data_IF_650063060424
#
_entry.id   IF_650063060424
#
_cell.length_a   1.000
_cell.length_b   1.000
_cell.length_c   1.000
_cell.angle_alpha   90.00
_cell.angle_beta   90.00
_cell.angle_gamma   90.00
#
_symmetry.space_group_name_H-M   'P 1'
#
loop_
_entity.id
_entity.type
_entity.pdbx_description
1 polymer ?
#
# COMPACT_ATOMS: atom_id res chain seq x y z
N UNK A 1 10.58 -11.34 -6.24
CA UNK A 1 10.15 -11.17 -5.15
C UNK A 1 8.41 -10.69 -5.04
N UNK A 2 7.47 -11.42 -4.84
CA UNK A 2 6.22 -11.39 -4.74
C UNK A 2 6.35 -10.48 -3.41
N UNK A 3 5.86 -9.20 -3.14
CA UNK A 3 5.33 -7.95 -2.52
C UNK A 3 4.18 -8.18 -2.03
N UNK A 4 3.66 -8.27 -0.78
CA UNK A 4 2.17 -8.75 -0.18
C UNK A 4 2.05 -7.46 0.21
N UNK A 5 0.39 -6.96 1.13
CA UNK A 5 0.29 -5.88 1.55
C UNK A 5 -1.08 -6.27 1.93
N UNK A 6 -1.19 -6.52 3.61
CA UNK A 6 -1.83 -7.28 4.37
C UNK A 6 -2.41 -5.81 5.25
N UNK A 7 -3.87 -5.93 4.86
CA UNK A 7 -5.31 -5.33 5.90
C UNK A 7 -6.28 -6.03 6.17
N UNK A 8 -5.81 -6.02 8.31
CA UNK A 8 -6.68 -7.58 8.85
C UNK A 8 -6.70 -8.60 7.97
N UNK A 9 -5.18 -9.04 8.03
CA UNK A 9 -5.40 -10.33 7.77
C UNK A 9 -5.20 -11.08 6.08
N UNK A 10 -5.55 -9.49 4.93
CA UNK A 10 -6.21 -9.66 4.10
C UNK A 10 -5.02 -9.28 3.05
N UNK A 11 -4.53 -10.38 2.02
CA UNK A 11 -3.46 -10.05 1.18
C UNK A 11 -4.70 -8.73 -0.12
N UNK A 12 -4.37 -7.81 -0.02
CA UNK A 12 -5.26 -6.74 -0.80
C UNK A 12 -4.93 -7.20 -2.13
N UNK A 13 -3.16 -7.02 -2.55
CA UNK A 13 -2.74 -7.49 -3.64
C UNK A 13 -3.64 -8.42 -4.42
N UNK A 14 -3.07 -9.50 -3.17
CA UNK A 14 -3.89 -10.94 -4.33
C UNK A 14 -5.31 -10.86 -4.33
N UNK A 15 -6.09 -10.38 -4.05
CA UNK A 15 -7.38 -10.29 -3.61
C UNK A 15 -7.61 -9.59 -5.20
N UNK A 16 -6.90 -8.61 -5.52
CA UNK A 16 -7.47 -7.11 -6.32
C UNK A 16 -7.44 -8.20 -8.09
N UNK A 17 -6.36 -8.53 -8.34
CA UNK A 17 -5.91 -9.24 -9.37
C UNK A 17 -4.75 -10.24 -9.32
N UNK A 18 -4.75 -11.80 -9.80
CA UNK A 18 -3.52 -12.69 -9.38
C UNK A 18 -2.50 -12.14 -10.26
N UNK A 19 -2.71 -11.31 -11.13
CA UNK A 19 -1.48 -10.76 -11.51
C UNK A 19 -1.12 -9.26 -11.57
N UNK A 20 -1.52 -8.92 -10.43
CA UNK A 20 -0.92 -7.70 -9.03
C UNK A 20 0.48 -8.04 -8.61
N UNK A 21 1.31 -7.31 -8.95
CA UNK A 21 3.05 -7.58 -8.31
C UNK A 21 2.71 -6.02 -7.44
N UNK A 22 3.03 -5.86 -5.99
CA UNK A 22 3.51 -5.22 -4.93
C UNK A 22 4.59 -4.09 -5.46
N UNK A 23 4.07 -3.20 -5.56
CA UNK A 23 5.36 -2.33 -5.66
C UNK A 23 6.38 -2.49 -4.36
N UNK A 24 7.95 -1.84 -5.02
CA UNK A 24 9.00 -2.59 -4.05
C UNK A 24 9.10 -1.89 -2.77
N UNK A 25 9.02 -2.35 -1.34
CA UNK A 25 9.07 -1.93 -0.30
C UNK A 25 9.67 -0.26 -0.06
N UNK A 26 11.27 -0.42 -0.59
CA UNK A 26 12.08 0.64 -0.79
C UNK A 26 11.26 2.00 -2.11
N UNK A 27 10.43 1.50 -2.12
CA UNK A 27 9.77 2.96 -2.98
C UNK A 27 8.89 3.41 -2.35
N UNK A 28 7.76 2.54 -1.47
CA UNK A 28 6.41 2.97 -0.79
C UNK A 28 6.90 3.58 0.35
N UNK A 29 8.04 2.87 1.29
CA UNK A 29 7.74 2.80 2.71
C UNK A 29 9.18 3.69 3.49
N UNK A 30 10.03 3.89 2.71
CA UNK A 30 10.94 4.99 2.87
C UNK A 30 10.80 5.96 3.56
N UNK A 31 11.25 6.73 4.59
CA UNK A 31 11.27 8.17 5.36
C UNK A 31 10.87 8.83 4.26
N UNK A 32 9.47 9.92 4.64
CA UNK A 32 8.80 10.85 3.65
C UNK A 32 8.66 9.96 2.17
N UNK A 33 8.04 8.66 1.93
CA UNK A 33 8.11 7.98 1.00
C UNK A 33 6.39 8.13 0.74
N UNK A 34 5.47 7.07 -0.54
CA UNK A 34 4.48 7.46 -0.30
C UNK A 34 3.60 7.10 0.48
N UNK A 35 3.50 5.90 1.35
CA UNK A 35 3.18 5.56 2.36
C UNK A 35 3.11 6.30 3.48
N UNK A 36 4.33 7.08 3.87
CA UNK A 36 4.70 7.76 5.21
C UNK A 36 2.94 9.20 5.19
N UNK A 37 2.39 9.30 6.39
CA UNK A 37 1.55 9.89 6.27
C UNK A 37 1.46 11.68 6.17
N UNK A 38 0.56 12.35 5.75
CA UNK A 38 0.35 13.89 5.54
C UNK A 38 -1.03 14.02 5.70
N UNK A 39 -1.19 15.28 6.19
CA UNK A 39 -2.63 15.93 6.39
C UNK A 39 -3.39 16.10 4.73
N UNK A 40 -2.26 16.40 3.87
CA UNK A 40 -2.80 16.29 2.31
C UNK A 40 -2.84 15.36 1.58
N UNK A 41 -3.88 14.60 1.71
CA UNK A 41 -4.37 13.49 0.61
C UNK A 41 -3.43 12.85 -0.21
N UNK A 42 -3.12 12.09 -1.13
CA UNK A 42 -1.92 11.64 -1.84
C UNK A 42 -3.22 10.11 -2.41
N UNK A 43 -2.84 10.18 -3.46
CA UNK A 43 -3.13 8.71 -4.51
C UNK A 43 -1.48 8.10 -4.34
N UNK A 44 -1.94 6.80 -3.93
CA UNK A 44 -0.23 6.27 -3.86
C UNK A 44 -0.79 4.81 -4.70
N UNK A 45 -0.18 4.45 -5.39
CA UNK A 45 0.21 2.94 -6.28
C UNK A 45 0.87 1.97 -5.35
N UNK A 46 0.42 1.13 -5.00
CA UNK A 46 0.86 -0.03 -4.37
C UNK A 46 0.96 -1.56 -5.08
N UNK A 47 0.39 -1.59 -6.06
CA UNK A 47 0.89 -3.08 -6.86
C UNK A 47 0.58 -2.61 -8.42
N UNK A 48 1.44 -3.23 -9.28
CA UNK A 48 1.16 -2.60 -10.57
C UNK A 48 0.81 -3.72 -10.98
N UNK A 49 -0.23 -4.53 -12.22
CA UNK A 49 -0.27 -5.61 -13.19
C UNK A 49 1.04 -5.79 -14.05
N UNK A 50 1.65 -6.83 -13.88
CA UNK A 50 2.56 -7.54 -14.51
C UNK A 50 2.31 -7.66 -16.12
N UNK A 51 3.55 -6.97 -16.51
CA UNK A 51 3.51 -6.39 -18.22
C UNK A 51 2.80 -5.53 -18.65
N UNK A 52 1.92 -4.52 -17.95
CA UNK A 52 1.34 -3.76 -17.82
C UNK A 52 2.04 -2.39 -18.26
N UNK A 53 2.04 -1.50 -19.24
CA UNK A 53 2.79 0.18 -18.88
C UNK A 53 2.19 0.55 -17.96
N UNK A 54 3.10 1.73 -17.04
CA UNK A 54 2.54 2.62 -16.16
C UNK A 54 1.25 3.65 -16.33
N UNK A 55 0.63 3.47 -15.15
CA UNK A 55 -0.72 4.05 -14.91
C UNK A 55 -2.31 3.18 -15.16
N UNK A 56 -2.10 2.31 -16.16
CA UNK A 56 -2.72 1.41 -17.08
C UNK A 56 -3.16 0.05 -15.73
N UNK A 57 -3.90 -0.17 -15.00
CA UNK A 57 -3.41 -1.35 -13.73
C UNK A 57 -2.96 -1.05 -12.91
N UNK A 58 -2.41 -0.37 -12.55
CA UNK A 58 -2.04 -0.22 -11.49
C UNK A 58 -3.19 0.03 -9.79
N UNK A 59 -2.90 -1.22 -8.73
CA UNK A 59 -3.63 -1.08 -7.55
C UNK A 59 -3.36 0.43 -6.62
N UNK A 60 -4.20 1.14 -6.81
CA UNK A 60 -4.20 2.42 -6.07
C UNK A 60 -4.83 2.37 -4.28
N UNK A 61 -4.17 3.45 -3.65
CA UNK A 61 -5.44 3.58 -2.51
C UNK A 61 -5.24 5.59 -2.41
N UNK A 62 -5.88 5.97 -1.64
CA UNK A 62 -6.14 7.32 -1.31
C UNK A 62 -5.66 7.02 0.34
N UNK A 63 -4.38 8.17 0.34
CA UNK A 63 -4.11 7.42 2.49
C UNK A 63 -3.84 9.41 2.53
N UNK A 64 -4.56 9.58 3.45
CA UNK A 64 -4.29 11.40 4.39
C UNK A 64 -4.14 11.33 5.84
N UNK A 65 -3.64 11.51 6.58
CA UNK A 65 -3.79 11.46 8.02
C UNK A 65 -4.97 12.76 8.55
N UNK A 66 -5.55 11.81 9.20
CA UNK A 66 -7.11 12.58 10.08
C UNK A 66 -7.13 12.74 11.80
N UNK A 67 -6.44 13.95 11.96
CA UNK A 67 -5.95 14.13 13.53
C UNK A 67 -5.24 12.70 13.72
N UNK A 68 -5.73 12.10 14.79
CA UNK A 68 -4.96 10.90 15.24
C UNK A 68 -4.76 9.45 13.98
N UNK A 69 -5.17 9.41 13.54
CA UNK A 69 -4.93 8.32 12.19
C UNK A 69 -5.09 8.48 10.57
N UNK A 70 -4.36 7.57 9.96
CA UNK A 70 -4.07 7.28 9.08
C UNK A 70 -5.19 6.69 8.40
N UNK A 71 -5.93 7.38 7.35
CA UNK A 71 -6.85 6.87 6.97
C UNK A 71 -6.54 6.76 5.49
N UNK A 72 -6.96 5.23 4.79
CA UNK A 72 -7.08 4.34 3.31
C UNK A 72 -8.20 4.49 2.50
N UNK A 73 -8.80 5.15 2.07
CA UNK A 73 -9.75 5.02 1.31
C UNK A 73 -9.41 4.87 -0.43
N UNK A 74 -10.53 4.91 -1.19
CA UNK A 74 -10.67 4.55 -2.39
C UNK A 74 -9.51 3.10 -2.81
N UNK A 75 -9.55 2.19 -2.10
CA UNK A 75 -8.75 1.34 -2.71
C UNK A 75 -9.33 0.40 -3.42
N UNK A 76 -8.41 0.46 -4.82
CA UNK A 76 -9.37 0.55 -6.40
C UNK A 76 -9.43 -0.71 -6.81
N UNK A 77 -10.09 -1.72 -6.84
CA UNK A 77 -9.51 -2.77 -7.39
C UNK A 77 -9.82 -2.58 -9.06
N UNK A 78 -8.70 -3.19 -9.76
CA UNK A 78 -8.39 -2.86 -11.35
C UNK A 78 -9.12 -4.29 -11.76
N UNK A 79 -10.34 -4.12 -12.10
CA UNK A 79 -11.52 -4.71 -12.60
C UNK A 79 -13.15 -4.53 -13.38
N UNK A 80 -13.98 -4.92 -13.65
CA UNK A 80 -15.51 -4.60 -14.22
C UNK A 80 -16.04 -5.33 -12.62
N UNK A 81 -16.29 -4.36 -11.85
CA UNK A 81 -16.44 -4.51 -10.43
C UNK A 81 -16.26 -3.67 -9.43
N UNK A 82 -15.76 -2.61 -9.85
CA UNK A 82 -15.45 -1.53 -8.78
C UNK A 82 -16.08 -0.92 -7.20
N UNK A 83 -16.09 -2.35 -6.80
CA UNK A 83 -16.32 -1.71 -5.43
C UNK A 83 -15.32 -1.05 -4.49
N UNK A 84 -15.05 0.09 -4.40
CA UNK A 84 -14.24 0.85 -3.35
C UNK A 84 -14.37 -0.09 -1.90
N UNK A 85 -12.61 -0.48 -1.50
CA UNK A 85 -12.82 -0.20 0.06
C UNK A 85 -13.59 1.00 0.78
N UNK A 86 -14.34 1.16 1.02
CA UNK A 86 -14.92 2.48 1.47
C UNK A 86 -14.01 2.67 2.59
N UNK A 87 -13.20 2.28 3.24
CA UNK A 87 -12.08 3.65 4.29
C UNK A 87 -11.99 2.47 5.18
N UNK A 88 -10.65 2.47 5.74
CA UNK A 88 -9.78 1.64 6.42
C UNK A 88 -8.96 2.80 7.35
N UNK A 89 -8.72 2.72 8.77
CA UNK A 89 -8.46 3.75 9.60
C UNK A 89 -7.40 3.04 10.37
N UNK A 90 -6.31 3.58 10.78
CA UNK A 90 -5.37 2.85 11.39
C UNK A 90 -4.67 4.07 12.38
N UNK A 91 -4.60 3.85 13.56
CA UNK A 91 -3.94 4.75 14.91
C UNK A 91 -2.46 5.17 14.12
N UNK A 92 -2.25 6.22 14.00
CA UNK A 92 -0.93 6.82 13.63
C UNK A 92 0.52 6.18 14.27
N UNK A 93 0.25 6.03 15.62
CA UNK A 93 1.42 4.95 16.72
C UNK A 93 1.33 3.87 15.96
N UNK A 94 0.34 3.30 15.81
CA UNK A 94 0.95 1.80 15.22
C UNK A 94 1.31 1.44 13.90
N UNK A 95 0.19 2.53 12.72
CA UNK A 95 0.76 2.58 11.54
C UNK A 95 2.23 2.91 11.12
N UNK A 96 2.68 3.84 11.84
CA UNK A 96 4.08 4.27 11.67
C UNK A 96 5.40 3.16 12.32
N UNK A 97 5.36 2.26 13.07
CA UNK A 97 5.84 1.25 13.69
C UNK A 97 5.50 0.16 12.73
N UNK A 98 4.49 -0.01 12.19
CA UNK A 98 4.49 -0.79 10.88
C UNK A 98 5.17 -0.43 9.76
N UNK A 99 5.00 0.74 9.37
CA UNK A 99 5.87 1.24 8.20
C UNK A 99 7.33 0.99 8.35
N UNK A 100 7.77 1.66 9.47
CA UNK A 100 8.95 1.29 9.95
C UNK A 100 9.74 -0.40 10.26
N UNK A 101 8.96 -1.18 10.71
CA UNK A 101 9.22 -2.03 10.90
C UNK A 101 9.65 -2.94 9.78
N UNK A 102 8.36 -2.80 8.59
CA UNK A 102 8.56 -3.24 6.93
C UNK A 102 9.60 -3.17 6.43
N UNK A 103 9.83 -1.51 6.32
CA UNK A 103 11.04 -1.12 5.56
C UNK A 103 12.45 -1.29 6.54
N UNK A 104 12.70 -1.59 7.83
CA UNK A 104 13.89 -2.55 8.60
C UNK A 104 13.93 -3.82 8.03
N UNK A 105 12.91 -4.93 7.82
CA UNK A 105 13.04 -6.09 7.44
C UNK A 105 13.51 -6.28 6.34
N UNK A 106 12.88 -5.25 5.59
CA UNK A 106 13.48 -5.34 3.99
C UNK A 106 14.76 -4.47 3.80
N UNK A 107 15.14 -3.50 4.47
CA UNK A 107 16.71 -2.97 4.63
C UNK A 107 17.32 -3.87 4.86
N UNK A 108 17.16 -4.94 5.93
CA UNK A 108 18.78 -5.96 6.27
C UNK A 108 18.67 -6.88 5.12
N UNK A 109 19.94 -7.21 4.89
CA UNK A 109 20.33 -8.31 3.72
C UNK A 109 19.95 -9.24 4.41
N UNK A 110 18.63 -10.23 3.72
CA UNK A 110 18.81 -11.42 4.09
C UNK A 110 20.33 -12.37 4.78
N UNK A 111 20.20 -12.27 5.85
CA UNK A 111 21.49 -13.08 6.41
C UNK A 111 20.87 -14.74 6.34
N UNK A 112 21.55 -15.46 5.40
CA UNK A 112 21.28 -16.82 5.06
C UNK A 112 20.87 -18.16 6.28
#
# INVERSE_FOLDING_TARGET
MHTFLFVDGLDVIARSDSRMVGLHPRQLLRPGGPLYPSEAPRTVSVARREGSEADLGDLRLRLRLRGASVVWSDLMYPGPGHEPIEEVRFPIEQYMAEVQRAYAAWALPLTE
#
